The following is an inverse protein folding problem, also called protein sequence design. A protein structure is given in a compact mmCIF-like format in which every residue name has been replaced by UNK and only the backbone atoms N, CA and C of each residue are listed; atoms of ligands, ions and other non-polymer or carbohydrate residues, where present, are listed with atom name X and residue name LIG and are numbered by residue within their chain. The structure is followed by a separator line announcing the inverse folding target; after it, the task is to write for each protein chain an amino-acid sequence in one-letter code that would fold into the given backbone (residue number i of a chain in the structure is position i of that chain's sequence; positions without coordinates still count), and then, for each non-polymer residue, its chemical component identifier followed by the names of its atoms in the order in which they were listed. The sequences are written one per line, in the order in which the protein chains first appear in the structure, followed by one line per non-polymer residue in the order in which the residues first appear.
data_IF_221485799435
#
_entry.id   IF_221485799435
#
_cell.length_a   1.000
_cell.length_b   1.000
_cell.length_c   1.000
_cell.angle_alpha   90.00
_cell.angle_beta   90.00
_cell.angle_gamma   90.00
#
_symmetry.space_group_name_H-M   'P 1'
#
loop_
_entity.id
_entity.type
_entity.pdbx_description
1 polymer ?
#
# COMPACT_ATOMS: atom_id res chain seq x y z
N UNK A 1 20.42 -17.51 -19.16
CA UNK A 1 21.23 -16.45 -19.93
C UNK A 1 20.37 -15.71 -20.58
N UNK A 2 19.10 -16.12 -21.26
CA UNK A 2 17.87 -15.15 -21.32
C UNK A 2 17.41 -13.95 -20.50
N UNK A 3 17.55 -13.75 -19.16
CA UNK A 3 17.04 -12.68 -18.84
C UNK A 3 17.71 -11.29 -18.42
N UNK A 4 19.30 -11.75 -18.86
CA UNK A 4 20.28 -10.63 -18.82
C UNK A 4 19.69 -9.45 -20.14
N UNK A 5 19.34 -10.63 -21.05
CA UNK A 5 19.57 -10.51 -22.43
C UNK A 5 18.43 -9.90 -23.49
N UNK A 6 17.29 -10.07 -22.66
CA UNK A 6 15.83 -9.76 -23.20
C UNK A 6 15.79 -8.07 -21.60
N UNK A 7 16.42 -8.15 -21.07
CA UNK A 7 16.30 -6.82 -20.09
C UNK A 7 14.95 -6.54 -19.46
N UNK A 8 14.41 -8.09 -18.82
CA UNK A 8 13.33 -7.75 -18.34
C UNK A 8 13.55 -6.95 -17.08
N UNK A 9 13.75 -6.75 -16.22
CA UNK A 9 14.28 -5.80 -15.04
C UNK A 9 15.60 -5.37 -14.85
N UNK A 10 16.11 -4.25 -14.50
CA UNK A 10 17.68 -3.93 -13.80
C UNK A 10 17.57 -3.58 -12.38
N UNK A 11 18.80 -3.20 -12.03
CA UNK A 11 18.97 -2.98 -10.53
C UNK A 11 18.36 -1.66 -10.53
N UNK A 12 17.07 -1.78 -9.38
CA UNK A 12 16.88 -1.03 -8.78
C UNK A 12 15.41 -1.24 -8.83
N UNK A 13 15.17 -2.22 -9.81
CA UNK A 13 13.73 -2.01 -9.74
C UNK A 13 13.14 -3.19 -8.30
N UNK A 14 11.68 -3.19 -8.20
CA UNK A 14 11.05 -4.05 -6.90
C UNK A 14 10.60 -4.97 -7.65
N UNK A 15 11.27 -6.76 -7.18
CA UNK A 15 10.50 -7.67 -8.18
C UNK A 15 9.58 -8.91 -7.00
N UNK A 16 8.79 -9.41 -7.65
CA UNK A 16 8.65 -10.53 -7.23
C UNK A 16 8.94 -11.80 -8.18
N UNK A 17 10.17 -12.66 -7.25
CA UNK A 17 10.02 -14.19 -8.08
C UNK A 17 10.87 -15.05 -6.94
N UNK A 18 10.72 -16.25 -7.47
CA UNK A 18 10.72 -17.64 -6.23
C UNK A 18 9.91 -17.41 -5.21
N UNK A 19 8.70 -16.69 -5.17
CA UNK A 19 8.69 -16.47 -3.74
C UNK A 19 8.82 -15.19 -2.90
N UNK A 20 10.21 -14.85 -3.85
CA UNK A 20 10.81 -13.53 -2.71
C UNK A 20 10.50 -12.51 -2.85
N UNK A 21 9.96 -11.38 -2.79
CA UNK A 21 9.23 -9.80 -3.06
C UNK A 21 10.90 -9.00 -2.34
N UNK A 22 11.40 -8.43 -3.37
CA UNK A 22 12.56 -7.12 -2.91
C UNK A 22 13.01 -6.22 -4.00
N UNK A 23 13.91 -5.50 -3.68
CA UNK A 23 14.87 -4.32 -4.69
C UNK A 23 15.82 -5.12 -5.15
N UNK A 24 16.20 -5.35 -6.90
CA UNK A 24 17.68 -5.83 -7.35
C UNK A 24 18.35 -5.23 -6.79
N UNK A 25 19.58 -5.89 -6.36
CA UNK A 25 20.69 -5.22 -5.79
C UNK A 25 21.59 -5.43 -7.29
N UNK A 26 21.51 -6.26 -7.79
CA UNK A 26 22.87 -6.57 -8.56
C UNK A 26 21.96 -7.91 -9.33
N UNK A 27 22.52 -7.80 -10.99
CA UNK A 27 22.18 -8.64 -11.78
C UNK A 27 23.30 -8.96 -12.45
N UNK A 28 23.81 -10.76 -12.05
CA UNK A 28 24.42 -11.51 -12.47
C UNK A 28 24.70 -12.04 -13.82
N UNK A 29 25.47 -12.92 -14.38
CA UNK A 29 25.32 -13.77 -15.49
C UNK A 29 24.20 -15.19 -14.93
N UNK A 30 24.49 -15.89 -13.47
CA UNK A 30 24.32 -16.73 -12.99
C UNK A 30 23.16 -16.52 -11.99
N UNK A 31 23.46 -15.51 -11.41
CA UNK A 31 22.31 -15.23 -10.08
C UNK A 31 21.88 -13.42 -10.03
N UNK A 32 20.76 -13.90 -9.76
CA UNK A 32 20.15 -12.31 -9.36
C UNK A 32 20.16 -12.08 -7.73
N UNK A 33 20.56 -11.11 -6.85
CA UNK A 33 20.60 -10.54 -5.83
C UNK A 33 19.14 -9.74 -5.54
N UNK A 34 18.03 -9.74 -4.85
CA UNK A 34 17.03 -9.26 -3.95
C UNK A 34 17.34 -8.64 -2.93
N UNK A 35 16.79 -7.38 -2.69
CA UNK A 35 16.65 -7.19 -0.71
C UNK A 35 15.50 -6.83 -0.60
N UNK A 36 15.21 -7.27 0.31
CA UNK A 36 13.93 -7.40 1.16
C UNK A 36 13.83 -6.68 1.88
N UNK A 37 12.31 -5.95 2.42
CA UNK A 37 12.22 -4.86 3.38
C UNK A 37 13.05 -4.85 4.42
N UNK A 38 12.77 -6.51 4.72
CA UNK A 38 13.68 -6.48 6.22
C UNK A 38 15.15 -6.36 6.12
N UNK A 39 16.12 -5.62 5.08
CA UNK A 39 17.53 -5.78 4.34
C UNK A 39 18.23 -6.97 4.22
N UNK A 40 16.99 -8.24 3.92
CA UNK A 40 18.00 -9.39 3.81
C UNK A 40 18.20 -9.56 2.37
N UNK A 41 19.33 -10.04 2.03
CA UNK A 41 19.29 -10.21 0.69
C UNK A 41 19.23 -11.73 0.44
N UNK A 42 19.11 -11.89 -0.70
CA UNK A 42 18.14 -13.39 -1.54
C UNK A 42 18.92 -13.45 -2.85
N UNK A 43 19.73 -14.60 -2.71
CA UNK A 43 20.53 -15.11 -3.95
C UNK A 43 19.97 -15.74 -5.34
N UNK A 44 19.37 -15.49 -5.79
CA UNK A 44 18.17 -16.18 -7.14
C UNK A 44 19.52 -17.03 -8.04
N UNK A 45 19.03 -18.41 -8.47
CA UNK A 45 19.76 -18.88 -9.49
C UNK A 45 19.42 -18.13 -10.81
N UNK A 46 19.52 -17.62 -11.60
CA UNK A 46 18.72 -17.13 -13.39
C UNK A 46 17.56 -18.20 -13.74
N UNK A 47 18.75 -19.61 -13.65
CA UNK A 47 18.32 -20.83 -14.18
C UNK A 47 16.61 -21.35 -13.34
N UNK A 48 16.95 -21.14 -12.07
CA UNK A 48 15.33 -21.31 -11.46
C UNK A 48 14.55 -20.21 -11.64
N UNK A 49 14.74 -19.20 -11.84
CA UNK A 49 13.57 -18.40 -12.06
C UNK A 49 12.65 -18.30 -13.08
N UNK A 50 11.43 -19.04 -12.55
CA UNK A 50 10.08 -19.60 -14.05
C UNK A 50 9.44 -18.42 -14.22
N UNK A 51 9.53 -17.26 -13.38
CA UNK A 51 8.46 -16.36 -13.47
C UNK A 51 8.90 -14.94 -12.97
N UNK A 52 8.65 -13.63 -13.13
CA UNK A 52 9.11 -12.57 -12.82
C UNK A 52 7.69 -11.56 -12.35
N UNK A 53 7.82 -10.89 -11.79
CA UNK A 53 6.24 -9.63 -11.64
C UNK A 53 7.66 -8.45 -10.90
N UNK A 54 7.55 -7.40 -12.32
CA UNK A 54 8.29 -6.41 -11.69
C UNK A 54 7.03 -5.46 -11.38
N UNK A 55 6.70 -4.68 -10.53
CA UNK A 55 6.65 -3.40 -9.97
C UNK A 55 6.60 -2.39 -10.10
N UNK A 56 6.39 -2.21 -11.33
CA UNK A 56 6.90 -0.04 -12.01
C UNK A 56 6.62 0.86 -11.16
N UNK A 57 5.45 0.51 -10.36
CA UNK A 57 5.17 1.72 -9.12
C UNK A 57 5.47 1.27 -7.64
N UNK A 58 6.68 2.50 -7.19
CA UNK A 58 7.20 2.14 -5.74
C UNK A 58 5.87 2.61 -4.72
N UNK A 59 4.85 3.09 -5.03
CA UNK A 59 3.76 2.72 -4.27
C UNK A 59 2.49 1.56 -4.44
N UNK A 60 2.72 1.20 -3.29
CA UNK A 60 1.52 0.17 -2.84
C UNK A 60 -0.12 1.03 -2.87
N UNK A 61 -1.06 1.03 -3.34
CA UNK A 61 -2.31 1.63 -2.90
C UNK A 61 -3.26 1.06 -1.45
N UNK A 62 -3.26 1.52 -0.57
CA UNK A 62 -4.70 1.01 0.25
C UNK A 62 -5.53 1.87 0.61
N UNK A 63 -6.86 1.39 1.28
CA UNK A 63 -7.58 2.07 1.52
C UNK A 63 -8.10 1.76 3.34
N UNK A 64 -7.82 2.83 3.85
CA UNK A 64 -8.60 2.56 5.46
C UNK A 64 -9.84 2.81 5.38
N UNK A 65 -10.35 1.51 5.99
CA UNK A 65 -11.87 1.87 6.51
C UNK A 65 -12.11 1.87 7.74
N UNK A 66 -13.11 2.65 7.61
CA UNK A 66 -13.79 2.43 9.51
C UNK A 66 -15.17 2.15 9.10
N UNK A 67 -15.67 1.86 9.92
CA UNK A 67 -16.99 1.15 10.28
C UNK A 67 -17.45 2.13 11.32
N UNK A 68 -18.71 2.60 11.17
CA UNK A 68 -19.40 3.37 12.07
C UNK A 68 -20.81 3.24 12.44
N UNK A 69 -21.47 3.26 13.15
CA UNK A 69 -22.77 2.94 13.62
C UNK A 69 -23.79 3.72 13.48
N UNK A 70 -23.77 5.01 13.58
CA UNK A 70 -24.30 6.11 13.16
C UNK A 70 -23.87 7.09 12.22
N UNK A 71 -24.72 7.49 11.52
CA UNK A 71 -24.21 8.78 10.40
C UNK A 71 -24.09 10.00 11.39
N UNK A 72 -24.55 10.33 12.40
CA UNK A 72 -24.66 11.59 12.95
C UNK A 72 -23.01 11.94 13.47
N UNK A 73 -22.06 10.75 13.29
CA UNK A 73 -21.14 11.43 14.01
C UNK A 73 -19.98 11.19 12.61
N UNK A 74 -20.53 10.95 11.29
CA UNK A 74 -19.66 10.23 10.35
C UNK A 74 -18.91 11.38 9.70
N UNK A 75 -19.26 12.98 9.25
CA UNK A 75 -18.17 13.58 9.43
C UNK A 75 -17.29 13.96 10.65
N UNK A 76 -17.47 14.11 11.76
CA UNK A 76 -16.87 14.06 12.75
C UNK A 76 -15.49 13.19 12.87
N UNK A 77 -16.07 11.97 12.24
CA UNK A 77 -15.15 10.59 12.61
C UNK A 77 -14.26 10.71 11.72
N UNK A 78 -14.75 11.15 9.99
CA UNK A 78 -14.20 11.54 8.91
C UNK A 78 -12.69 12.58 9.22
N UNK A 79 -12.80 13.38 9.97
CA UNK A 79 -11.67 14.62 9.98
C UNK A 79 -11.05 13.76 10.75
N UNK A 80 -11.11 13.27 12.00
CA UNK A 80 -10.49 12.59 12.62
C UNK A 80 -9.61 11.55 12.09
N UNK A 81 -10.30 10.40 11.54
CA UNK A 81 -9.17 9.59 10.46
C UNK A 81 -8.49 10.29 9.78
N UNK A 82 -8.41 11.12 8.81
CA UNK A 82 -7.93 12.22 7.68
C UNK A 82 -6.94 12.79 9.13
N UNK A 83 -7.19 13.42 10.00
CA UNK A 83 -5.72 13.60 10.76
C UNK A 83 -4.82 12.77 11.18
N UNK A 84 -5.75 11.74 11.59
CA UNK A 84 -4.37 10.67 12.16
C UNK A 84 -3.68 10.42 11.00
N UNK A 85 -4.59 10.06 9.65
CA UNK A 85 -3.40 9.31 8.83
C UNK A 85 -2.20 10.29 8.02
N UNK A 86 -2.81 11.39 7.75
CA UNK A 86 -1.61 13.06 7.90
C UNK A 86 -0.62 12.96 8.81
N UNK A 87 -1.03 12.42 9.75
CA UNK A 87 0.23 12.86 11.25
C UNK A 87 1.42 11.66 10.81
N UNK A 88 0.72 10.33 10.47
CA UNK A 88 1.03 9.04 10.22
C UNK A 88 2.02 9.31 8.85
N UNK A 89 1.71 10.08 7.86
CA UNK A 89 2.32 10.54 6.51
C UNK A 89 3.50 11.24 6.46
N UNK A 90 3.14 11.85 7.63
CA UNK A 90 4.25 13.93 8.14
C UNK A 90 5.38 12.41 9.15
N UNK A 91 4.98 11.71 9.76
CA UNK A 91 6.14 10.93 10.36
C UNK A 91 6.80 10.38 9.80
N UNK A 92 6.38 9.26 8.68
CA UNK A 92 6.88 9.00 8.03
C UNK A 92 7.09 9.18 6.22
N UNK A 93 7.62 10.94 6.11
CA UNK A 93 7.53 11.60 5.02
C UNK A 93 8.46 11.04 4.38
N UNK A 94 8.09 10.95 2.63
CA UNK A 94 8.43 10.46 1.93
C UNK A 94 8.01 8.80 1.70
N UNK A 95 7.20 8.31 2.62
CA UNK A 95 7.53 6.67 2.70
C UNK A 95 5.76 6.56 2.58
N UNK A 96 4.52 7.57 3.16
CA UNK A 96 3.50 7.18 3.06
C UNK A 96 2.95 8.61 2.47
N UNK A 97 1.80 8.92 1.85
CA UNK A 97 0.96 9.83 1.33
C UNK A 97 -0.34 9.72 1.29
N UNK A 98 -1.00 10.56 2.06
CA UNK A 98 -2.66 10.47 1.48
C UNK A 98 -2.63 10.97 0.05
N UNK A 99 -3.87 10.15 -0.54
CA UNK A 99 -3.95 10.28 -1.89
C UNK A 99 -5.53 11.22 -2.23
N UNK A 100 -6.29 11.41 -1.31
CA UNK A 100 -7.17 12.12 -1.24
C UNK A 100 -8.00 12.52 0.18
N UNK A 101 -9.20 12.91 0.05
CA UNK A 101 -10.24 13.62 1.27
C UNK A 101 -10.59 11.91 1.81
N UNK A 102 -11.26 12.10 2.59
CA UNK A 102 -12.36 11.14 3.07
C UNK A 102 -13.56 10.90 2.56
N UNK A 103 -13.65 9.60 2.04
CA UNK A 103 -15.21 9.02 1.36
C UNK A 103 -16.27 8.50 2.80
N UNK A 104 -17.08 8.85 2.57
CA UNK A 104 -17.99 8.60 3.79
C UNK A 104 -19.40 8.05 2.60
N UNK A 105 -19.35 6.98 3.17
CA UNK A 105 -20.29 5.74 2.24
C UNK A 105 -21.35 5.33 3.37
N UNK A 106 -22.54 5.84 2.69
CA UNK A 106 -23.48 5.42 3.53
C UNK A 106 -24.21 3.96 3.47
N UNK A 107 -24.04 3.11 4.34
CA UNK A 107 -25.12 2.10 4.27
C UNK A 107 -26.55 1.78 5.14
N UNK A 108 -26.84 0.54 5.10
CA UNK A 108 -28.35 0.79 5.87
C UNK A 108 -28.63 0.65 6.89
N UNK A 109 -27.86 0.43 7.64
CA UNK A 109 -27.42 0.24 9.54
C UNK A 109 -25.81 0.69 10.18
N UNK A 110 -24.88 1.37 8.71
CA UNK A 110 -24.01 1.42 8.99
C UNK A 110 -23.31 2.46 8.69
N UNK A 111 -22.02 3.49 8.70
CA UNK A 111 -21.56 4.35 7.98
C UNK A 111 -20.13 3.94 7.25
N UNK A 112 -19.89 3.32 6.26
CA UNK A 112 -17.89 3.25 6.24
C UNK A 112 -17.20 5.02 5.85
N UNK A 113 -16.56 4.82 6.23
CA UNK A 113 -14.91 6.23 6.07
C UNK A 113 -13.98 5.42 5.39
N UNK A 114 -14.18 5.65 3.97
CA UNK A 114 -12.79 5.43 3.17
C UNK A 114 -11.96 6.09 2.95
N UNK A 115 -10.55 6.35 3.37
CA UNK A 115 -9.49 7.03 3.21
C UNK A 115 -7.98 6.56 2.36
N UNK A 116 -8.08 6.65 0.89
CA UNK A 116 -7.05 6.20 -0.02
C UNK A 116 -5.80 6.96 0.73
N UNK A 117 -4.71 5.73 0.64
CA UNK A 117 -3.78 6.30 1.01
C UNK A 117 -2.57 5.27 -0.24
N UNK A 118 -1.47 5.61 -0.26
CA UNK A 118 -0.23 5.52 -0.69
C UNK A 118 1.10 5.41 -0.04
N UNK A 119 1.76 3.64 -0.01
CA UNK A 119 2.81 3.56 0.64
C UNK A 119 3.76 2.98 0.69
N UNK A 120 5.01 3.23 0.21
CA UNK A 120 5.87 2.72 -0.51
C UNK A 120 6.01 0.93 -0.47
N UNK A 121 6.35 0.55 -1.20
CA UNK A 121 5.86 -1.17 -1.27
C UNK A 121 7.33 -1.98 -0.11
N UNK A 122 8.42 -0.99 -0.21
CA UNK A 122 9.05 -1.96 1.50
C UNK A 122 8.39 -1.12 2.40
N UNK A 123 7.27 -0.20 2.65
CA UNK A 123 6.96 0.20 3.68
C UNK A 123 5.28 -0.25 4.16
N UNK A 124 4.94 -1.25 3.46
CA UNK A 124 3.53 -1.23 3.08
C UNK A 124 3.39 -1.55 5.25
N UNK A 125 4.02 -1.81 6.11
CA UNK A 125 3.75 -2.54 7.73
C UNK A 125 3.15 -1.32 7.69
N UNK A 126 3.61 -0.09 7.43
CA UNK A 126 2.64 1.14 7.62
C UNK A 126 1.56 1.05 7.67
N UNK A 127 1.33 1.07 6.54
CA UNK A 127 -0.38 0.85 5.96
C UNK A 127 -0.72 -0.39 7.00
N UNK A 128 -0.45 -1.64 7.34
CA UNK A 128 -1.16 -2.93 7.63
C UNK A 128 -1.19 -2.91 8.87
N UNK A 129 -0.23 -2.15 9.81
CA UNK A 129 -0.01 -2.65 11.35
C UNK A 129 0.12 -1.22 11.60
N UNK A 130 0.84 0.26 11.57
CA UNK A 130 0.96 1.53 12.28
C UNK A 130 -0.70 2.01 11.91
N UNK A 131 -1.34 2.45 10.87
CA UNK A 131 -2.32 3.21 10.56
C UNK A 131 -3.84 2.41 11.55
N UNK A 132 -4.00 1.25 11.22
CA UNK A 132 -5.36 0.69 11.89
C UNK A 132 -5.13 1.16 13.54
N UNK A 133 -4.28 0.92 13.88
CA UNK A 133 -3.64 1.20 15.68
C UNK A 133 -3.91 2.78 15.75
N UNK A 134 -3.20 3.50 15.21
CA UNK A 134 -3.32 5.23 14.95
C UNK A 134 -4.84 5.63 14.67
N UNK A 135 -5.46 5.38 14.19
CA UNK A 135 -6.79 5.35 13.40
C UNK A 135 -7.69 4.81 14.67
N UNK A 136 -7.45 3.77 15.30
CA UNK A 136 -8.12 3.39 16.43
C UNK A 136 -8.43 4.15 17.68
N UNK A 137 -6.95 4.38 18.12
CA UNK A 137 -6.42 5.62 19.08
C UNK A 137 -7.26 6.72 19.23
N UNK A 138 -6.75 7.44 17.45
CA UNK A 138 -7.52 8.74 17.77
C UNK A 138 -9.04 8.76 17.29
N UNK A 139 -9.58 7.75 16.87
CA UNK A 139 -11.21 7.88 17.12
C UNK A 139 -11.46 7.35 18.96
N UNK A 140 -11.02 6.51 19.24
CA UNK A 140 -11.30 6.64 21.19
C UNK A 140 -11.00 7.86 21.40
N UNK A 141 -10.09 8.60 21.29
CA UNK A 141 -9.36 9.84 21.83
C UNK A 141 -11.09 11.05 21.72
N UNK A 142 -10.94 10.83 20.08
CA UNK A 142 -12.11 11.68 20.04
C UNK A 142 -13.73 11.86 20.40
N UNK A 143 -13.70 10.48 21.45
CA UNK A 143 -14.95 9.80 21.42
C UNK A 143 -15.90 9.38 20.64
N UNK A 144 -15.70 9.04 19.54
CA UNK A 144 -16.02 8.08 18.36
C UNK A 144 -16.07 6.94 19.34
N UNK A 145 -17.38 6.21 19.20
CA UNK A 145 -17.58 4.61 19.54
C UNK A 145 -17.65 3.93 18.17
N UNK A 146 -16.42 3.10 18.17
CA UNK A 146 -16.29 1.83 17.46
C UNK A 146 -17.90 1.01 17.50
N UNK A 147 -18.49 0.12 16.29
CA UNK A 147 -19.17 -1.08 16.63
C UNK A 147 -17.97 -1.93 17.10
N UNK A 148 -18.60 -3.02 18.32
CA UNK A 148 -18.29 -4.11 18.59
C UNK A 148 -17.26 -5.28 17.45
N UNK A 149 -16.23 -5.49 17.94
CA UNK A 149 -15.22 -6.64 17.13
C UNK A 149 -15.19 -5.97 15.34
N UNK A 150 -15.09 -4.61 15.39
CA UNK A 150 -15.17 -3.95 14.34
C UNK A 150 -14.08 -2.33 14.42
N UNK A 151 -12.66 -3.07 14.26
CA UNK A 151 -11.78 -1.70 14.41
C UNK A 151 -11.80 -1.68 13.07
N UNK A 152 -10.65 -0.65 12.65
CA UNK A 152 -10.21 0.09 11.46
C UNK A 152 -9.41 -1.28 11.03
N UNK A 153 -9.62 -1.34 9.18
CA UNK A 153 -9.38 -2.10 8.57
C UNK A 153 -8.46 -1.34 7.34
N UNK A 154 -7.38 -1.84 7.32
CA UNK A 154 -6.46 -1.20 5.95
C UNK A 154 -6.10 -2.61 5.12
N UNK A 155 -6.49 -2.15 4.05
CA UNK A 155 -6.42 -3.30 2.90
C UNK A 155 -5.86 -2.95 1.26
N UNK A 156 -5.51 -3.78 0.45
CA UNK A 156 -4.64 -3.29 -0.66
C UNK A 156 -6.12 -2.86 -1.46
N UNK A 157 -6.02 -1.57 -2.15
CA UNK A 157 -6.56 -1.33 -3.20
C UNK A 157 -6.31 -1.51 -4.54
N UNK A 158 -7.20 -2.28 -4.93
CA UNK A 158 -6.52 -2.92 -6.60
C UNK A 158 -6.74 -1.68 -7.42
N UNK A 159 -6.26 -1.29 -8.42
CA UNK A 159 -5.85 -0.91 -9.49
C UNK A 159 -6.39 -2.06 -10.47
N UNK A 160 -6.92 -1.61 -10.89
CA UNK A 160 -7.65 -1.89 -12.42
C UNK A 160 -6.47 -1.61 -13.68
N UNK A 161 -6.13 -2.71 -13.96
CA UNK A 161 -4.62 -2.84 -14.94
C UNK A 161 -4.97 -2.05 -16.02
N UNK A 162 -6.19 -1.72 -16.12
CA UNK A 162 -6.34 -0.83 -17.92
C UNK A 162 -6.61 0.78 -17.45
N UNK A 163 -6.74 1.73 -16.27
CA UNK A 163 -6.40 2.47 -16.41
C UNK A 163 -4.92 3.88 -16.65
N UNK A 164 -4.23 2.96 -16.29
CA UNK A 164 -2.60 3.39 -16.82
C UNK A 164 -2.43 2.58 -18.03
N UNK A 165 -3.32 2.44 -19.27
CA UNK A 165 -3.02 2.65 -20.72
C UNK A 165 -3.64 3.75 -21.13
N UNK A 166 -4.94 3.99 -20.40
CA UNK A 166 -5.42 5.03 -21.50
C UNK A 166 -4.61 6.23 -20.77
N UNK A 167 -4.22 6.82 -20.11
CA UNK A 167 -3.12 7.77 -19.59
C UNK A 167 -1.81 7.56 -20.45
N UNK A 168 -1.24 6.39 -20.67
CA UNK A 168 -0.21 5.97 -21.62
C UNK A 168 -0.59 6.28 -23.20
N UNK A 169 -1.39 6.16 -23.36
CA UNK A 169 -1.85 6.85 -24.91
C UNK A 169 -2.67 8.14 -25.15
N UNK A 170 -2.86 9.12 -24.27
CA UNK A 170 -3.03 10.40 -24.12
C UNK A 170 -2.19 11.26 -24.16
N UNK A 171 -0.92 10.87 -24.29
CA UNK A 171 0.45 11.76 -24.37
C UNK A 171 0.93 11.15 -25.84
N UNK A 172 0.30 10.31 -26.33
CA UNK A 172 0.97 10.25 -28.34
C UNK A 172 -0.58 11.14 -28.85
#
# INVERSE_FOLDING_TARGET
LFLLLEGQYAVGDFLQASGVNGRVVSVGLRVTTLQDARGQLHYLPNGSIGAVTVRDDPWAQFSVDVLLSTSESAEAAATVCQQAVEDVCTQYEGWARLEGTPVIRPGTHHVNIELPISVQTEAEWIALEELPVRVRLALEAAGVKLPEGRPPRVYHRARPRWLKLAEADADK
#
